data_IF_234911340214
#
_entry.id   IF_234911340214
#
_cell.length_a   1.000
_cell.length_b   1.000
_cell.length_c   1.000
_cell.angle_alpha   90.00
_cell.angle_beta   90.00
_cell.angle_gamma   90.00
#
_symmetry.space_group_name_H-M   'P 1'
#
loop_
_entity.id
_entity.type
_entity.pdbx_description
1 polymer ?
#
# COMPACT_ATOMS: atom_id res chain seq x y z
N UNK A 1 15.26 7.81 -10.53
CA UNK A 1 13.67 8.07 -9.77
C UNK A 1 13.35 6.87 -9.50
N UNK A 2 13.01 5.96 -8.29
CA UNK A 2 12.35 4.87 -7.61
C UNK A 2 11.28 5.78 -6.84
N UNK A 3 10.11 4.44 -6.90
CA UNK A 3 9.27 4.39 -5.79
C UNK A 3 9.99 3.84 -3.85
N UNK A 4 9.22 4.38 -3.09
CA UNK A 4 9.85 3.80 -1.94
C UNK A 4 9.91 2.05 -2.07
N UNK A 5 8.73 1.64 -1.93
CA UNK A 5 9.30 0.13 -2.11
C UNK A 5 10.19 -0.46 -2.99
N UNK A 6 10.46 0.32 -4.38
CA UNK A 6 11.16 0.01 -5.48
C UNK A 6 12.82 0.01 -4.47
N UNK A 7 13.07 0.98 -3.70
CA UNK A 7 13.90 1.32 -3.10
C UNK A 7 14.38 0.99 -1.74
N UNK A 8 13.20 0.73 -1.39
CA UNK A 8 13.42 -0.30 0.44
C UNK A 8 14.10 -1.61 -0.12
N UNK A 9 13.59 -1.99 -1.14
CA UNK A 9 14.01 -3.41 -1.67
C UNK A 9 15.76 -3.45 -2.28
N UNK A 10 15.74 -2.66 -2.65
CA UNK A 10 17.02 -2.14 -3.74
C UNK A 10 18.89 -1.75 -2.65
N UNK A 11 18.34 -1.08 -1.47
CA UNK A 11 19.24 -0.32 -1.07
C UNK A 11 19.82 -1.00 0.44
N UNK A 12 20.89 -1.23 0.38
CA UNK A 12 21.60 -1.89 1.23
C UNK A 12 21.03 -1.70 2.49
N UNK A 13 20.58 -2.56 3.66
CA UNK A 13 20.37 -1.95 5.09
C UNK A 13 21.27 -2.85 5.70
N UNK A 14 21.88 -2.43 7.59
CA UNK A 14 22.13 -3.00 8.40
C UNK A 14 21.71 -3.94 8.35
N UNK A 15 22.36 -5.06 9.12
CA UNK A 15 22.31 -6.26 9.45
C UNK A 15 20.99 -6.12 10.61
N UNK A 16 20.07 -6.94 9.97
CA UNK A 16 18.43 -7.30 10.74
C UNK A 16 17.50 -5.89 10.54
N UNK A 17 18.32 -5.16 9.18
CA UNK A 17 17.27 -3.47 9.42
C UNK A 17 17.46 -2.88 10.05
N UNK A 18 16.53 -1.31 9.23
CA UNK A 18 16.82 -0.07 10.22
C UNK A 18 15.90 0.01 11.18
N UNK A 19 15.03 -0.90 11.00
CA UNK A 19 14.10 -1.34 11.93
C UNK A 19 14.14 -2.80 11.90
N UNK A 20 14.22 -3.42 13.13
CA UNK A 20 14.55 -4.89 13.17
C UNK A 20 12.77 -5.63 13.39
N UNK A 21 12.17 -6.19 12.19
CA UNK A 21 11.02 -6.56 12.01
C UNK A 21 10.52 -7.15 13.48
N UNK A 22 11.38 -8.25 14.50
CA UNK A 22 11.29 -8.53 15.63
C UNK A 22 11.07 -7.37 16.55
N UNK A 23 11.32 -6.18 16.57
CA UNK A 23 10.87 -4.88 17.04
C UNK A 23 9.81 -4.70 17.94
N UNK A 24 9.15 -5.04 16.40
CA UNK A 24 7.42 -5.16 16.63
C UNK A 24 6.58 -5.79 17.40
N UNK A 25 5.82 -5.46 18.07
CA UNK A 25 5.06 -6.21 18.95
C UNK A 25 4.01 -6.60 18.32
N UNK A 26 3.91 -7.65 18.43
CA UNK A 26 3.06 -8.21 17.32
C UNK A 26 1.49 -9.10 18.45
N UNK A 27 0.25 -9.57 17.93
CA UNK A 27 -0.89 -9.88 18.09
C UNK A 27 -1.37 -10.94 17.03
N UNK A 28 -1.58 -11.62 17.45
CA UNK A 28 -2.62 -12.96 16.61
C UNK A 28 -3.74 -13.02 16.59
N UNK A 29 -5.08 -13.05 15.99
CA UNK A 29 -6.14 -13.11 16.33
C UNK A 29 -6.94 -14.22 15.98
N UNK A 30 -7.47 -14.53 16.55
CA UNK A 30 -8.31 -15.89 15.85
C UNK A 30 -10.30 -15.53 15.43
N UNK A 31 -10.12 -15.75 14.54
CA UNK A 31 -11.49 -15.67 13.87
C UNK A 31 -11.83 -17.30 13.46
N UNK A 32 -11.33 -18.10 13.98
CA UNK A 32 -11.97 -19.77 13.90
C UNK A 32 -11.88 -19.99 12.30
N UNK A 33 -11.13 -19.40 11.41
CA UNK A 33 -11.47 -19.48 9.85
C UNK A 33 -9.91 -19.85 9.58
N UNK A 34 -9.71 -21.12 9.31
CA UNK A 34 -8.27 -21.65 8.37
C UNK A 34 -8.29 -21.39 6.86
N UNK A 35 -7.52 -20.08 6.26
CA UNK A 35 -7.17 -19.80 4.79
C UNK A 35 -7.41 -21.12 4.33
N UNK A 36 -7.81 -21.50 3.35
CA UNK A 36 -7.45 -22.43 2.22
C UNK A 36 -6.25 -22.35 1.90
N UNK A 37 -5.38 -23.32 1.98
CA UNK A 37 -3.56 -23.49 1.40
C UNK A 37 -3.47 -23.30 -0.10
N UNK A 38 -4.67 -23.52 -1.41
CA UNK A 38 -4.49 -23.85 -2.30
C UNK A 38 -5.09 -22.63 -3.22
N UNK A 39 -4.77 -21.49 -3.49
CA UNK A 39 -5.48 -20.41 -4.37
C UNK A 39 -4.82 -20.36 -5.49
N UNK A 40 -5.97 -20.35 -6.89
CA UNK A 40 -6.01 -20.59 -8.02
C UNK A 40 -5.58 -18.99 -8.72
N UNK A 41 -4.98 -17.89 -8.35
CA UNK A 41 -5.22 -16.84 -8.54
C UNK A 41 -4.10 -16.17 -8.07
N UNK A 42 -3.14 -15.04 -8.62
CA UNK A 42 -1.85 -14.74 -8.22
C UNK A 42 -1.76 -13.74 -6.50
N UNK A 43 -1.08 -14.12 -5.38
CA UNK A 43 -1.17 -13.01 -4.20
C UNK A 43 -1.16 -11.74 -4.88
N UNK A 44 -0.53 -11.16 -5.72
CA UNK A 44 -0.42 -9.82 -6.03
C UNK A 44 -2.48 -9.71 -6.65
N UNK A 45 -2.87 -10.21 -7.03
CA UNK A 45 -4.33 -10.15 -7.44
C UNK A 45 -5.01 -9.81 -6.13
N UNK A 46 -4.86 -11.31 -5.07
CA UNK A 46 -5.44 -11.28 -4.01
C UNK A 46 -5.15 -9.89 -3.06
N UNK A 47 -4.17 -9.50 -3.03
CA UNK A 47 -3.59 -8.57 -2.58
C UNK A 47 -4.50 -7.32 -2.74
N UNK A 48 -4.33 -6.97 -3.94
CA UNK A 48 -5.18 -5.94 -4.70
C UNK A 48 -6.31 -5.73 -4.75
N UNK A 49 -7.36 -7.10 -4.43
CA UNK A 49 -8.59 -7.35 -4.69
C UNK A 49 -8.92 -6.92 -2.91
N UNK A 50 -8.21 -7.71 -2.13
CA UNK A 50 -8.72 -6.77 -0.80
C UNK A 50 -8.55 -6.09 -0.36
N UNK A 51 -7.99 -5.00 -0.81
CA UNK A 51 -7.20 -3.55 -0.51
C UNK A 51 -8.78 -2.60 -1.09
N UNK A 52 -9.13 -3.10 -2.45
CA UNK A 52 -9.82 -2.08 -2.91
C UNK A 52 -11.37 -2.52 -2.24
N UNK A 53 -11.64 -3.57 -2.11
CA UNK A 53 -12.74 -4.52 -1.34
C UNK A 53 -13.16 -3.93 -0.06
N UNK A 54 -11.70 -4.00 0.42
CA UNK A 54 -11.75 -3.18 2.01
C UNK A 54 -12.25 -1.89 2.31
N UNK A 55 -11.54 -0.96 0.92
CA UNK A 55 -11.73 0.75 1.20
C UNK A 55 -12.91 0.52 0.55
N UNK A 56 -13.86 0.41 -0.27
CA UNK A 56 -15.36 -0.14 -0.56
C UNK A 56 -16.17 -0.24 0.13
N UNK A 57 -16.03 -1.30 1.21
CA UNK A 57 -17.18 -1.71 2.19
C UNK A 57 -16.96 -0.69 3.38
N UNK A 58 -16.01 -0.30 3.49
CA UNK A 58 -15.88 0.98 4.25
C UNK A 58 -16.38 2.17 4.13
N UNK A 59 -16.47 2.55 3.05
CA UNK A 59 -17.57 3.69 2.31
C UNK A 59 -16.71 4.44 1.62
N UNK A 60 -15.78 3.91 0.73
CA UNK A 60 -15.22 4.63 -0.23
C UNK A 60 -15.74 4.39 -1.44
N UNK A 61 -16.23 5.29 -2.47
CA UNK A 61 -17.18 5.32 -3.72
C UNK A 61 -16.13 4.02 -4.49
N UNK A 62 -16.81 3.32 -5.11
CA UNK A 62 -16.30 2.12 -5.45
C UNK A 62 -15.17 2.66 -7.07
N UNK A 63 -16.00 3.68 -7.31
CA UNK A 63 -14.89 4.46 -8.91
C UNK A 63 -13.37 4.81 -7.82
N UNK A 64 -13.70 5.68 -6.92
CA UNK A 64 -12.15 5.89 -6.24
C UNK A 64 -11.53 4.72 -5.29
N UNK A 65 -12.04 3.35 -5.51
CA UNK A 65 -11.64 2.59 -4.53
C UNK A 65 -10.95 2.01 -5.71
N UNK A 66 -11.39 1.54 -6.69
CA UNK A 66 -10.91 0.92 -8.05
C UNK A 66 -9.88 2.03 -8.63
N UNK A 67 -9.75 3.02 -8.26
CA UNK A 67 -9.53 4.05 -9.74
C UNK A 67 -7.89 3.36 -10.70
N UNK A 68 -7.28 2.81 -10.05
CA UNK A 68 -5.78 2.63 -10.40
C UNK A 68 -6.69 1.47 -11.62
N UNK A 69 -7.47 0.66 -11.46
CA UNK A 69 -7.84 -0.64 -12.22
C UNK A 69 -8.63 0.22 -13.25
N UNK A 70 -9.15 1.38 -13.24
CA UNK A 70 -9.96 1.66 -13.80
C UNK A 70 -9.21 2.58 -14.91
N UNK A 71 -7.53 3.41 -14.63
CA UNK A 71 -7.21 4.02 -15.29
C UNK A 71 -6.19 2.94 -16.01
N UNK A 72 -6.18 1.84 -15.50
CA UNK A 72 -4.92 0.97 -16.43
C UNK A 72 -5.65 -0.01 -17.43
N UNK A 73 -7.42 0.06 -17.53
CA UNK A 73 -8.32 -0.26 -18.17
C UNK A 73 -8.24 0.67 -19.84
N UNK A 74 -8.33 2.21 -19.41
CA UNK A 74 -8.53 3.26 -20.08
C UNK A 74 -7.38 3.06 -21.28
N UNK A 75 -5.69 2.41 -20.51
CA UNK A 75 -4.77 2.33 -20.84
C UNK A 75 -4.71 1.19 -21.95
N UNK A 76 -5.20 0.59 -21.54
CA UNK A 76 -5.32 -1.25 -21.98
C UNK A 76 -6.39 -0.68 -23.56
N UNK A 77 -7.50 0.17 -23.31
CA UNK A 77 -8.22 0.34 -24.37
C UNK A 77 -9.37 -0.59 -24.06
N UNK A 78 -10.29 -0.93 -22.86
CA UNK A 78 -11.10 -1.71 -22.42
C UNK A 78 -12.23 -0.79 -21.26
N UNK A 79 -11.95 0.20 -21.34
CA UNK A 79 -13.02 1.04 -20.59
C UNK A 79 -14.21 1.01 -20.12
N UNK A 80 -14.79 -0.17 -21.56
CA UNK A 80 -16.24 -0.45 -21.75
C UNK A 80 -16.27 -1.98 -20.75
N UNK A 81 -15.48 -2.95 -20.60
CA UNK A 81 -14.98 -4.30 -19.93
C UNK A 81 -14.96 -3.73 -18.11
N UNK A 82 -13.94 -2.63 -18.43
CA UNK A 82 -14.11 -2.04 -16.86
C UNK A 82 -15.27 -1.87 -15.88
N UNK A 83 -16.06 -1.04 -16.49
CA UNK A 83 -17.40 -0.53 -16.45
C UNK A 83 -18.32 -1.80 -16.01
N UNK A 84 -18.45 -2.55 -16.61
CA UNK A 84 -19.55 -4.28 -17.02
C UNK A 84 -18.54 -4.47 -14.96
N UNK A 85 -17.69 -4.58 -15.36
CA UNK A 85 -16.97 -5.46 -14.21
C UNK A 85 -17.01 -4.52 -12.63
N UNK A 86 -17.09 -3.40 -12.80
CA UNK A 86 -16.93 -2.32 -11.62
C UNK A 86 -18.81 -2.46 -11.39
N UNK A 87 -19.68 -2.69 -12.14
CA UNK A 87 -21.44 -3.11 -11.91
C UNK A 87 -21.77 -3.85 -11.35
N UNK A 88 -21.04 -4.74 -11.52
CA UNK A 88 -21.27 -6.11 -10.88
C UNK A 88 -20.35 -6.41 -9.36
N UNK A 89 -19.70 -5.51 -8.50
CA UNK A 89 -19.43 -4.94 -7.68
C UNK A 89 -20.24 -4.08 -6.55
N UNK A 90 -20.85 -5.15 -5.87
CA UNK A 90 -21.77 -4.63 -4.89
C UNK A 90 -21.58 -5.06 -3.52
N UNK A 91 -21.18 -5.72 -2.83
CA UNK A 91 -20.61 -6.34 -1.57
C UNK A 91 -19.28 -7.08 -2.01
N UNK A 92 -19.83 -7.90 -0.67
CA UNK A 92 -18.61 -10.13 -0.85
C UNK A 92 -19.24 -10.84 -1.37
N UNK A 93 -20.44 -10.62 -2.28
CA UNK A 93 -20.86 -11.74 -2.76
C UNK A 93 -20.15 -12.08 -4.13
N UNK A 94 -20.22 -13.66 -4.36
CA UNK A 94 -19.13 -14.50 -5.27
C UNK A 94 -18.82 -13.53 -6.74
N UNK A 95 -20.25 -13.04 -6.99
CA UNK A 95 -20.21 -12.80 -7.96
C UNK A 95 -18.91 -10.83 -8.29
N UNK A 96 -19.15 -10.18 -6.79
CA UNK A 96 -18.25 -9.48 -6.56
C UNK A 96 -16.96 -9.37 -6.60
N UNK A 97 -17.29 -10.35 -5.97
CA UNK A 97 -15.82 -11.25 -5.85
C UNK A 97 -14.60 -11.51 -7.23
N UNK A 98 -15.47 -12.05 -7.89
CA UNK A 98 -15.12 -12.39 -9.18
C UNK A 98 -14.99 -11.19 -9.92
N UNK A 99 -15.62 -10.56 -9.74
CA UNK A 99 -15.30 -9.45 -10.64
C UNK A 99 -14.18 -8.40 -10.11
N UNK A 100 -14.11 -8.23 -8.86
CA UNK A 100 -13.12 -7.31 -8.58
C UNK A 100 -11.79 -7.96 -8.78
N UNK A 101 -11.52 -9.39 -9.04
CA UNK A 101 -10.20 -9.59 -9.44
C UNK A 101 -10.04 -9.55 -10.49
N UNK A 102 -10.82 -9.75 -11.44
CA UNK A 102 -10.53 -9.29 -12.71
C UNK A 102 -10.41 -8.24 -13.20
N UNK A 103 -11.07 -7.10 -12.59
CA UNK A 103 -11.04 -5.68 -12.55
C UNK A 103 -9.55 -5.81 -12.18
N UNK A 104 -9.33 -5.63 -11.13
CA UNK A 104 -7.23 -5.27 -10.78
C UNK A 104 -6.51 -5.97 -11.18
N UNK A 105 -6.93 -6.80 -12.31
CA UNK A 105 -5.75 -7.83 -13.79
C UNK A 105 -5.09 -6.26 -14.23
N UNK A 106 -6.36 -5.33 -14.57
CA UNK A 106 -5.83 -3.77 -15.54
C UNK A 106 -4.77 -2.98 -14.60
N UNK A 107 -4.75 -3.22 -13.38
CA UNK A 107 -3.65 -2.24 -12.59
C UNK A 107 -2.23 -2.20 -13.01
N UNK A 108 -1.68 -3.41 -13.76
CA UNK A 108 -0.87 -3.54 -14.14
C UNK A 108 -0.45 -2.64 -15.51
N UNK A 109 -1.40 -2.59 -16.08
CA UNK A 109 -1.38 -1.78 -17.33
C UNK A 109 -0.97 0.10 -16.90
N UNK A 110 -1.65 0.40 -15.96
CA UNK A 110 -1.05 1.62 -14.92
C UNK A 110 0.16 1.72 -14.68
N UNK A 111 0.20 0.67 -13.73
CA UNK A 111 2.15 0.85 -13.05
C UNK A 111 3.26 0.45 -13.90
N UNK A 112 2.67 -0.81 -14.66
CA UNK A 112 3.81 -0.88 -15.40
C UNK A 112 3.53 -1.54 -16.79
N UNK A 113 3.52 -0.77 -17.96
CA UNK A 113 2.98 -1.47 -19.08
C UNK A 113 3.95 -2.49 -20.28
N UNK A 114 4.88 -2.46 -19.58
CA UNK A 114 5.90 -3.16 -20.07
C UNK A 114 5.58 -5.00 -19.43
N UNK A 115 5.40 -4.82 -18.53
CA UNK A 115 5.10 -5.86 -17.64
C UNK A 115 3.53 -6.58 -18.11
N UNK A 116 2.41 -5.68 -18.10
CA UNK A 116 1.40 -6.15 -18.20
C UNK A 116 1.04 -6.34 -19.87
N UNK A 117 1.80 -6.55 -21.05
CA UNK A 117 1.98 -6.86 -22.20
C UNK A 117 2.10 -8.70 -22.04
N UNK A 118 2.69 -8.62 -20.78
CA UNK A 118 3.22 -10.56 -20.26
C UNK A 118 2.17 -10.61 -19.16
N UNK A 119 1.67 -10.27 -18.81
CA UNK A 119 0.18 -10.32 -17.87
C UNK A 119 -0.53 -11.48 -17.97
N UNK A 120 -1.23 -12.02 -17.52
CA UNK A 120 -2.47 -13.11 -18.15
C UNK A 120 -3.91 -11.72 -18.12
N UNK A 121 -5.10 -12.13 -19.33
CA UNK A 121 -5.94 -11.72 -19.48
C UNK A 121 -6.74 -11.15 -18.10
N UNK A 122 -7.88 -10.78 -18.36
CA UNK A 122 -8.83 -10.28 -17.11
C UNK A 122 -9.29 -11.97 -17.62
N UNK A 123 -9.75 -12.43 -18.47
CA UNK A 123 -10.51 -13.59 -19.14
C UNK A 123 -10.35 -14.34 -18.35
N UNK A 124 -9.12 -14.85 -17.91
CA UNK A 124 -8.31 -15.64 -17.67
C UNK A 124 -8.32 -15.82 -16.44
N UNK A 125 -8.85 -14.59 -15.49
CA UNK A 125 -8.65 -14.26 -13.98
C UNK A 125 -9.72 -14.75 -13.26
N UNK A 126 -10.26 -16.18 -13.19
CA UNK A 126 -11.47 -16.81 -12.56
C UNK A 126 -11.14 -17.11 -11.07
N UNK A 127 -11.05 -16.91 -10.06
CA UNK A 127 -10.83 -17.21 -8.60
C UNK A 127 -12.30 -18.30 -8.23
N UNK A 128 -11.12 -19.58 -8.11
CA UNK A 128 -12.42 -20.18 -7.39
C UNK A 128 -13.30 -20.46 -6.31
N UNK A 129 -13.94 -21.28 -5.72
CA UNK A 129 -14.78 -21.27 -4.49
C UNK A 129 -13.73 -20.74 -3.07
N UNK A 130 -12.77 -21.58 -3.07
CA UNK A 130 -12.18 -21.28 -2.21
C UNK A 130 -11.17 -20.42 -2.02
N UNK A 131 -10.26 -19.64 -3.09
CA UNK A 131 -10.05 -18.51 -2.78
C UNK A 131 -11.23 -17.25 -3.03
N UNK A 132 -11.91 -17.17 -3.59
CA UNK A 132 -13.63 -16.67 -3.30
C UNK A 132 -13.60 -16.34 -1.37
N UNK A 133 -13.76 -17.33 -1.13
CA UNK A 133 -14.12 -17.49 0.32
C UNK A 133 -12.96 -16.86 1.29
N UNK A 134 -11.56 -17.30 0.74
CA UNK A 134 -10.08 -16.71 1.01
C UNK A 134 -10.45 -15.25 1.31
N UNK A 135 -10.51 -14.62 0.15
CA UNK A 135 -10.51 -13.56 -0.62
C UNK A 135 -11.72 -12.50 1.18
N UNK A 136 -13.04 -13.13 0.76
CA UNK A 136 -14.16 -12.41 1.47
C UNK A 136 -13.84 -12.68 2.82
N UNK A 137 -13.24 -13.56 3.69
CA UNK A 137 -12.21 -13.77 5.18
C UNK A 137 -11.37 -12.74 5.33
N UNK A 138 -10.68 -12.76 4.15
CA UNK A 138 -9.21 -11.40 4.34
C UNK A 138 -10.00 -10.12 4.49
N UNK A 139 -10.83 -9.52 3.57
CA UNK A 139 -11.27 -8.45 3.89
C UNK A 139 -12.48 -7.94 5.24
N UNK A 140 -13.36 -9.77 5.60
CA UNK A 140 -13.78 -9.05 7.02
C UNK A 140 -12.65 -9.19 7.93
N UNK A 141 -12.03 -9.97 7.96
CA UNK A 141 -10.90 -9.52 9.08
C UNK A 141 -10.13 -7.86 8.99
N UNK A 142 -9.40 -7.50 7.57
CA UNK A 142 -9.48 -6.22 7.78
C UNK A 142 -10.53 -5.16 8.27
N UNK A 143 -11.87 -5.26 7.87
CA UNK A 143 -12.99 -4.56 8.39
C UNK A 143 -12.55 -4.59 10.30
N UNK A 144 -13.37 -5.94 10.85
CA UNK A 144 -12.64 -6.13 12.32
C UNK A 144 -11.36 -5.12 12.96
N UNK A 145 -10.38 -5.13 11.89
CA UNK A 145 -9.21 -4.70 12.27
C UNK A 145 -9.50 -2.99 12.37
N UNK A 146 -10.29 -2.86 11.25
CA UNK A 146 -10.52 -1.01 11.85
C UNK A 146 -11.65 -0.42 12.61
N UNK A 147 -12.26 -1.72 13.30
CA UNK A 147 -13.15 -1.74 14.42
C UNK A 147 -12.75 -0.89 15.65
N UNK A 148 -11.47 -2.12 15.37
CA UNK A 148 -10.36 -1.99 16.54
C UNK A 148 -9.44 -0.66 16.91
N UNK A 149 -9.07 0.01 15.37
CA UNK A 149 -8.06 0.64 15.25
C UNK A 149 -7.66 1.88 14.59
N UNK A 150 -9.10 1.60 13.81
CA UNK A 150 -9.52 2.98 13.55
C UNK A 150 -9.96 4.36 14.46
N UNK A 151 -10.56 5.47 14.07
CA UNK A 151 -11.34 5.92 12.61
C UNK A 151 -10.16 5.65 11.51
N UNK A 152 -10.55 5.75 10.32
CA UNK A 152 -9.36 6.27 8.89
C UNK A 152 -9.40 7.80 9.32
N UNK A 153 -8.35 8.36 9.26
CA UNK A 153 -8.06 9.92 8.74
C UNK A 153 -8.13 9.87 7.59
N UNK A 154 -7.12 8.91 6.62
CA UNK A 154 -6.94 9.25 5.28
C UNK A 154 -6.77 7.78 4.69
N UNK A 155 -6.87 7.49 4.27
CA UNK A 155 -6.94 6.05 2.80
C UNK A 155 -6.17 6.88 1.85
N UNK A 156 -5.37 5.84 0.99
CA UNK A 156 -4.43 5.91 0.04
C UNK A 156 -4.09 7.73 0.39
N UNK A 157 -2.44 7.62 0.76
CA UNK A 157 -1.82 9.07 1.15
C UNK A 157 -0.78 8.87 0.03
N UNK A 158 -0.04 10.33 -0.20
CA UNK A 158 1.30 10.69 -0.68
C UNK A 158 1.93 11.25 -0.40
N UNK A 159 3.14 11.58 -0.43
CA UNK A 159 3.70 12.57 -0.26
C UNK A 159 4.55 14.19 -0.37
N UNK A 160 3.43 14.68 -1.10
CA UNK A 160 3.45 16.07 -2.48
C UNK A 160 3.31 16.85 -0.97
N UNK A 161 3.82 18.30 -1.60
CA UNK A 161 3.79 19.39 -0.39
C UNK A 161 2.44 19.67 -0.66
N UNK A 162 2.10 20.65 0.70
CA UNK A 162 0.64 20.70 0.81
C UNK A 162 0.19 22.09 0.01
N UNK A 163 1.23 22.37 -0.88
CA UNK A 163 0.65 23.65 -2.26
C UNK A 163 0.74 22.60 -3.34
N UNK A 164 -0.01 23.22 -4.52
CA UNK A 164 0.42 22.95 -5.74
C UNK A 164 1.40 23.39 -6.04
N UNK A 165 2.87 22.54 -6.28
CA UNK A 165 4.01 23.10 -7.64
C UNK A 165 3.68 22.64 -8.91
N UNK A 166 3.68 23.91 -9.90
CA UNK A 166 3.72 23.03 -11.37
C UNK A 166 5.45 22.81 -11.60
N UNK A 167 5.28 21.61 -12.48
CA UNK A 167 6.47 21.66 -12.65
C UNK A 167 7.64 20.50 -11.89
N UNK A 168 6.86 19.95 -10.57
CA UNK A 168 6.75 19.23 -9.80
C UNK A 168 8.52 17.90 -9.80
N UNK A 169 7.56 17.39 -11.60
CA UNK A 169 8.98 16.67 -12.14
C UNK A 169 10.12 17.10 -12.36
N UNK A 170 10.35 18.54 -12.74
CA UNK A 170 11.45 19.02 -13.77
C UNK A 170 12.12 19.93 -12.10
N UNK A 171 11.40 19.88 -11.19
CA UNK A 171 11.89 20.33 -9.87
C UNK A 171 12.86 18.67 -9.26
N UNK A 172 12.74 17.74 -9.53
CA UNK A 172 13.23 16.66 -8.70
C UNK A 172 14.48 16.05 -9.91
N UNK A 173 14.24 16.61 -10.81
CA UNK A 173 14.92 16.65 -12.28
C UNK A 173 15.94 17.63 -12.21
N UNK A 174 16.16 18.81 -11.43
CA UNK A 174 16.92 19.45 -11.30
C UNK A 174 17.79 19.61 -10.14
N UNK A 175 17.14 18.42 -8.89
CA UNK A 175 17.65 17.66 -7.55
C UNK A 175 17.24 18.39 -6.76
N UNK A 176 16.12 19.25 -6.67
CA UNK A 176 15.68 19.68 -5.50
C UNK A 176 14.21 18.56 -4.68
N UNK A 177 14.32 18.99 -4.11
CA UNK A 177 13.28 18.44 -3.17
C UNK A 177 11.63 18.57 -3.30
N UNK A 178 10.87 17.75 -3.08
CA UNK A 178 9.36 18.33 -3.38
C UNK A 178 8.64 17.58 -2.33
N UNK A 179 7.92 18.15 -1.11
CA UNK A 179 7.29 17.45 -0.11
C UNK A 179 8.17 16.63 0.37
N UNK A 180 7.86 15.64 0.32
CA UNK A 180 8.58 13.95 1.04
C UNK A 180 9.34 13.89 0.13
N UNK A 181 9.56 14.21 -1.26
CA UNK A 181 9.87 13.41 -2.27
C UNK A 181 11.85 13.99 -2.56
N UNK A 182 12.55 13.09 -3.27
CA UNK A 182 13.87 13.64 -3.81
C UNK A 182 14.00 13.29 -5.13
N UNK A 183 14.91 13.33 -5.83
CA UNK A 183 15.80 13.04 -6.96
C UNK A 183 15.51 11.56 -7.32
N UNK A 184 16.10 10.41 -5.43
CA UNK A 184 16.16 9.00 -5.55
C UNK A 184 14.94 8.87 -5.57
N UNK A 185 13.87 9.50 -4.85
CA UNK A 185 12.82 8.50 -3.99
C UNK A 185 11.79 9.56 -4.94
N UNK A 186 10.92 9.27 -5.89
CA UNK A 186 9.82 10.51 -6.66
C UNK A 186 8.54 9.72 -6.64
N UNK A 187 7.91 8.25 -5.48
CA UNK A 187 6.78 8.19 -5.42
C UNK A 187 6.26 7.16 -4.31
N UNK A 188 5.64 7.48 -3.77
CA UNK A 188 5.06 6.29 -2.50
C UNK A 188 4.03 6.55 -2.48
N UNK A 189 2.64 5.55 -2.10
CA UNK A 189 1.54 5.15 -2.50
C UNK A 189 1.23 4.16 -0.64
N UNK A 190 1.41 4.83 0.40
CA UNK A 190 0.65 4.66 1.63
C UNK A 190 -0.85 4.48 2.10
N UNK A 191 -1.25 3.03 2.53
CA UNK A 191 -2.40 2.47 2.75
C UNK A 191 -3.59 2.96 3.36
N UNK A 192 -3.33 3.19 4.74
CA UNK A 192 -4.08 3.90 5.41
C UNK A 192 -3.29 4.72 6.73
N UNK A 193 -3.98 5.98 6.84
CA UNK A 193 -3.41 6.48 8.37
C UNK A 193 -4.89 6.70 9.45
N UNK A 194 -4.29 6.24 10.42
CA UNK A 194 -5.08 6.31 11.71
C UNK A 194 -4.85 7.42 13.05
N UNK A 195 -5.45 7.96 13.82
CA UNK A 195 -5.55 9.30 14.72
C UNK A 195 -3.56 9.57 14.86
N UNK A 196 -3.25 8.22 15.43
CA UNK A 196 -1.90 7.78 16.14
C UNK A 196 -0.81 6.96 14.64
N UNK A 197 -0.98 6.33 13.92
CA UNK A 197 -0.62 5.06 13.29
C UNK A 197 -0.51 5.44 12.03
N UNK A 198 0.44 5.38 11.45
CA UNK A 198 0.58 4.48 9.81
C UNK A 198 0.36 3.46 9.58
N UNK A 199 -0.29 2.90 8.61
CA UNK A 199 -0.32 1.33 8.24
C UNK A 199 -0.26 1.10 7.33
N UNK A 200 0.54 -0.02 6.68
CA UNK A 200 0.72 -0.90 5.36
C UNK A 200 0.00 -2.20 5.62
N UNK A 201 -0.85 -2.59 5.03
CA UNK A 201 -1.42 -3.91 4.59
C UNK A 201 -0.58 -4.90 3.86
N UNK A 202 -0.60 -5.98 4.43
CA UNK A 202 0.10 -6.87 3.61
C UNK A 202 -0.17 -8.12 4.07
N UNK A 203 -0.63 -8.54 2.47
CA UNK A 203 -2.02 -9.57 2.38
C UNK A 203 -0.75 -11.08 1.64
N UNK A 204 0.07 -11.76 3.17
CA UNK A 204 1.37 -12.26 2.43
C UNK A 204 0.70 -13.60 3.43
N UNK A 205 1.60 -14.73 2.65
CA UNK A 205 1.46 -15.96 3.39
C UNK A 205 3.01 -15.70 4.74
N UNK A 206 3.67 -14.91 4.33
CA UNK A 206 5.08 -14.17 5.05
C UNK A 206 4.98 -12.99 5.88
N UNK A 207 5.25 -13.74 7.16
CA UNK A 207 5.78 -12.68 8.17
C UNK A 207 6.47 -11.01 7.95
N UNK A 208 6.15 -9.90 8.46
CA UNK A 208 7.19 -8.54 8.11
C UNK A 208 8.46 -9.14 7.70
N UNK A 209 9.55 -8.23 6.70
CA UNK A 209 10.71 -8.47 6.70
C UNK A 209 10.89 -7.19 6.88
N UNK A 210 12.56 -7.10 6.64
CA UNK A 210 13.33 -5.41 6.99
C UNK A 210 12.86 -4.57 5.74
N UNK A 211 12.59 -5.12 4.44
CA UNK A 211 12.38 -4.28 3.19
C UNK A 211 10.37 -3.49 4.02
N UNK A 212 9.49 -4.38 4.27
CA UNK A 212 8.49 -3.89 5.27
C UNK A 212 8.76 -2.97 6.10
N UNK A 213 9.38 -3.06 7.15
CA UNK A 213 10.27 -2.28 8.39
C UNK A 213 10.32 -0.86 7.32
N UNK A 214 11.23 -1.00 6.79
CA UNK A 214 12.20 0.42 6.01
C UNK A 214 11.16 0.91 5.11
N UNK A 215 10.44 0.14 4.30
CA UNK A 215 9.06 1.01 3.85
C UNK A 215 8.26 2.16 4.37
N UNK A 216 8.54 1.59 6.14
CA UNK A 216 7.31 2.44 6.54
C UNK A 216 8.03 3.44 7.27
N UNK A 217 9.20 3.06 7.66
CA UNK A 217 10.20 3.86 7.99
C UNK A 217 10.39 4.95 6.96
N UNK A 218 10.30 4.78 5.73
CA UNK A 218 10.23 5.67 4.79
C UNK A 218 9.02 6.82 4.57
N UNK A 219 8.10 6.07 4.61
CA UNK A 219 7.04 6.38 4.69
C UNK A 219 6.86 7.75 5.86
N UNK A 220 7.06 7.29 7.19
CA UNK A 220 6.58 8.44 8.08
C UNK A 220 7.74 9.14 8.03
N UNK A 221 8.94 9.02 7.52
CA UNK A 221 10.10 10.45 7.29
C UNK A 221 9.50 11.14 6.20
N UNK A 222 9.22 10.53 5.41
CA UNK A 222 8.53 11.37 4.25
C UNK A 222 7.26 12.03 4.26
N UNK A 223 6.41 11.39 5.52
CA UNK A 223 5.45 11.90 6.09
C UNK A 223 5.76 13.43 6.78
N UNK A 224 6.38 13.66 7.31
CA UNK A 224 6.94 14.55 8.56
C UNK A 224 7.63 15.91 7.55
N UNK A 225 8.31 15.20 6.33
CA UNK A 225 8.72 16.46 5.38
C UNK A 225 7.84 16.56 4.50
N UNK A 226 6.81 16.49 4.34
CA UNK A 226 5.52 16.64 3.64
C UNK A 226 5.01 18.03 3.49
N UNK A 227 5.23 18.19 5.27
CA UNK A 227 4.46 19.45 5.66
C UNK A 227 2.77 19.49 5.80
N UNK A 228 2.53 18.25 5.40
CA UNK A 228 1.08 17.68 5.68
C UNK A 228 0.31 17.37 6.96
N UNK A 229 -1.06 18.09 7.31
CA UNK A 229 -1.29 18.08 9.02
C UNK A 229 -1.71 16.39 9.28
N UNK A 230 -1.47 15.78 8.23
CA UNK A 230 -2.08 14.54 8.24
C UNK A 230 -1.78 13.39 9.12
N UNK A 231 0.05 13.86 8.85
CA UNK A 231 1.33 13.32 9.37
C UNK A 231 1.52 13.30 11.02
N UNK A 232 1.65 14.45 10.72
CA UNK A 232 1.63 15.43 12.46
C UNK A 232 1.59 14.69 14.30
N UNK A 233 0.26 13.51 13.71
CA UNK A 233 0.11 13.07 14.98
C UNK A 233 0.62 11.41 15.23
N UNK A 234 1.26 11.29 13.86
CA UNK A 234 1.56 10.28 13.73
C UNK A 234 2.98 9.55 14.69
N UNK A 235 2.95 8.51 15.40
CA UNK A 235 3.75 8.43 16.57
C UNK A 235 4.02 6.53 16.74
N UNK A 236 3.31 5.86 15.57
CA UNK A 236 3.44 4.41 15.40
C UNK A 236 3.52 4.16 13.88
N UNK A 237 4.02 3.09 13.80
CA UNK A 237 3.96 2.36 12.75
C UNK A 237 3.78 0.82 12.81
N UNK A 238 2.76 0.58 11.31
CA UNK A 238 1.85 -0.37 11.93
C UNK A 238 1.52 -1.24 10.53
N UNK A 239 1.68 -2.34 10.72
CA UNK A 239 1.75 -3.64 9.52
C UNK A 239 0.44 -4.43 10.16
N UNK A 240 -0.74 -4.82 9.19
CA UNK A 240 -1.50 -5.47 9.36
C UNK A 240 -1.49 -7.01 8.20
N UNK A 241 -1.18 -8.06 8.74
CA UNK A 241 -1.65 -9.58 8.01
C UNK A 241 -2.88 -10.11 7.92
N UNK A 242 -3.89 -9.69 7.23
CA UNK A 242 -4.80 -10.59 7.43
C UNK A 242 -4.96 -12.09 6.84
N UNK A 243 -3.60 -11.94 6.40
CA UNK A 243 -4.02 -14.11 6.01
C UNK A 243 -3.33 -14.38 7.25
N UNK A 244 -2.55 -13.80 8.01
CA UNK A 244 -1.72 -14.45 9.56
C UNK A 244 -2.65 -13.64 10.17
N UNK A 245 -3.59 -12.82 10.00
CA UNK A 245 -4.69 -12.41 10.98
C UNK A 245 -3.75 -11.80 12.20
N UNK A 246 -2.72 -10.54 11.94
CA UNK A 246 -1.55 -10.50 12.84
C UNK A 246 -1.23 -8.75 12.89
N UNK A 247 -1.49 -8.27 13.69
CA UNK A 247 -1.46 -7.05 13.94
C UNK A 247 0.37 -6.65 14.30
N UNK A 248 1.22 -6.10 13.90
CA UNK A 248 2.68 -5.77 14.04
C UNK A 248 2.68 -4.24 14.17
N UNK A 249 3.02 -3.60 15.05
CA UNK A 249 2.62 -2.30 16.34
C UNK A 249 4.13 -2.05 16.47
N UNK A 250 5.01 -0.90 16.25
CA UNK A 250 6.20 -0.25 16.18
C UNK A 250 5.63 1.31 17.26
N UNK A 251 6.19 1.67 18.18
CA UNK A 251 6.16 2.88 18.64
C UNK A 251 7.59 3.91 18.48
N UNK A 252 7.40 4.82 17.39
CA UNK A 252 8.46 5.53 16.98
C UNK A 252 9.60 6.30 17.66
N UNK A 253 8.92 6.53 19.25
CA UNK A 253 9.60 6.75 20.37
C UNK A 253 10.94 5.67 20.81
N UNK A 254 11.23 4.65 20.15
CA UNK A 254 11.66 3.42 20.49
C UNK A 254 12.74 3.42 19.67
N UNK A 255 12.83 4.52 18.29
CA UNK A 255 13.63 4.40 17.22
C UNK A 255 14.32 5.37 17.50
N UNK A 256 16.12 5.36 17.79
CA UNK A 256 16.68 6.08 17.83
C UNK A 256 16.99 7.45 16.63
N UNK A 257 17.07 8.61 16.92
CA UNK A 257 17.39 9.85 15.80
C UNK A 257 18.39 9.73 14.54
N UNK A 258 19.71 9.00 15.24
CA UNK A 258 20.82 8.80 14.22
C UNK A 258 19.94 7.73 13.14
N UNK A 259 19.26 6.74 13.69
CA UNK A 259 18.82 6.04 12.55
C UNK A 259 17.69 6.83 11.85
N UNK A 260 17.07 7.57 11.57
CA UNK A 260 16.22 8.55 11.06
C UNK A 260 17.06 9.16 10.36
N UNK A 261 17.97 9.84 10.70
CA UNK A 261 19.04 10.66 9.83
C UNK A 261 19.93 9.62 9.12
N UNK A 262 19.84 8.73 9.37
CA UNK A 262 20.37 7.90 8.81
C UNK A 262 19.59 7.19 7.36
N UNK A 263 18.85 7.34 7.59
CA UNK A 263 17.54 7.09 6.35
C UNK A 263 17.42 8.72 5.64
N UNK A 264 17.33 9.34 6.37
CA UNK A 264 17.12 10.54 5.86
C UNK A 264 18.23 10.79 4.21
N UNK A 265 19.31 10.96 4.99
CA UNK A 265 20.64 11.57 4.00
C UNK A 265 21.04 9.90 3.36
N UNK A 266 21.02 8.78 3.61
CA UNK A 266 21.69 7.93 2.84
C UNK A 266 20.42 7.01 2.32
N UNK A 267 19.69 6.96 2.71
CA UNK A 267 18.72 6.07 1.81
C UNK A 267 17.43 7.10 1.19
N UNK A 268 16.92 7.88 1.64
CA UNK A 268 15.96 8.99 0.61
C UNK A 268 16.67 10.43 0.17
N UNK A 269 18.31 10.25 0.83
CA UNK A 269 18.62 11.44 0.54
C UNK A 269 18.36 13.19 0.39
N UNK A 270 18.05 13.84 0.95
CA UNK A 270 17.63 14.87 1.21
C UNK A 270 18.46 15.57 1.80
N UNK A 271 19.74 15.31 2.42
CA UNK A 271 20.94 16.01 2.82
C UNK A 271 21.98 16.29 1.36
N UNK A 272 21.79 16.37 0.19
CA UNK A 272 22.27 16.74 -0.96
C UNK A 272 22.05 17.79 -1.95
N UNK A 273 20.42 18.81 -1.89
CA UNK A 273 19.92 19.34 -2.57
C UNK A 273 19.11 20.48 -1.54
N UNK A 274 19.09 21.50 -2.22
CA UNK A 274 18.19 22.67 -1.89
C UNK A 274 16.66 21.55 -1.65
N UNK A 275 16.19 22.58 -0.61
CA UNK A 275 14.97 22.56 -0.53
C UNK A 275 14.06 23.41 -1.02
N UNK A 276 12.87 23.75 -1.51
CA UNK A 276 11.88 24.48 -1.98
C UNK A 276 10.53 24.59 -0.86
N UNK A 277 10.68 25.45 -0.29
CA UNK A 277 9.55 25.71 0.48
C UNK A 277 7.96 25.91 -0.02
#
# INVERSE_FOLDING_TARGET
MMSVSRRARTVKQPYGGYIRPSSFVHSVYNDDYTIAGKENVSGSIIGMTVDYLTRFIMGTDRVSAFHVSINGAIMAKKIDIAKELLANIKGLDDESIISACKLVTFDVWFRNMKAALLARDYSETNPDSDTINNIRVLVIRSLKFFEKYGPIIKDGFTFEPTEKVEGALSLLMEGKNFGGYTKTVASGDGDFLTVDTLWDFKVSWYKPNSQHTLQLLMYWIMGQHSGQEIFKGITKLGIFNPRLNTVYLFEMKNLPDEIIKEVEDNVICYGGNEKID
#
